data_IF_006293996399
#
_entry.id   IF_006293996399
#
_cell.length_a   1.000
_cell.length_b   1.000
_cell.length_c   1.000
_cell.angle_alpha   90.00
_cell.angle_beta   90.00
_cell.angle_gamma   90.00
#
_symmetry.space_group_name_H-M   'P 1'
#
loop_
_entity.id
_entity.type
_entity.pdbx_description
1 polymer ?
#
# COMPACT_ATOMS: atom_id res chain seq x y z
N UNK A 1 6.96 0.26 17.50
CA UNK A 1 5.96 1.36 17.30
C UNK A 1 4.84 0.94 16.01
N UNK A 2 3.65 0.88 16.51
CA UNK A 2 2.30 0.47 14.94
C UNK A 2 2.73 0.68 14.16
N UNK A 3 3.32 1.65 13.74
CA UNK A 3 3.13 2.52 11.96
C UNK A 3 4.22 1.78 11.31
N UNK A 4 5.41 1.47 11.85
CA UNK A 4 6.56 1.09 11.41
C UNK A 4 6.48 -0.52 11.23
N UNK A 5 5.08 -1.17 11.75
CA UNK A 5 4.76 -2.70 11.74
C UNK A 5 4.17 -2.51 10.35
N UNK A 6 3.14 -1.49 10.33
CA UNK A 6 2.75 -1.10 9.19
C UNK A 6 3.11 -0.86 7.59
N UNK A 7 4.49 0.23 8.36
CA UNK A 7 4.73 0.04 6.74
C UNK A 7 5.83 -1.01 6.39
N UNK A 8 5.97 -1.58 7.31
CA UNK A 8 7.21 -3.03 6.64
C UNK A 8 6.14 -4.41 6.22
N UNK A 9 4.46 -4.16 6.65
CA UNK A 9 3.62 -4.88 6.11
C UNK A 9 3.51 -4.29 4.63
N UNK A 10 2.85 -3.51 4.61
CA UNK A 10 2.83 -2.41 3.37
C UNK A 10 4.00 -2.83 2.24
N UNK A 11 4.80 -2.44 2.98
CA UNK A 11 6.21 -3.34 1.64
C UNK A 11 6.37 -4.55 1.11
N UNK A 12 5.73 -5.29 2.14
CA UNK A 12 5.82 -7.10 1.58
C UNK A 12 4.96 -7.07 1.15
N UNK A 13 3.75 -6.43 1.12
CA UNK A 13 2.56 -6.92 0.29
C UNK A 13 2.97 -6.21 -1.42
N UNK A 14 3.42 -4.88 -0.80
CA UNK A 14 3.94 -4.19 -2.47
C UNK A 14 4.73 -5.09 -3.08
N UNK A 15 5.72 -5.32 -2.91
CA UNK A 15 6.95 -5.96 -3.08
C UNK A 15 6.51 -7.82 -3.74
N UNK A 16 5.36 -7.98 -2.74
CA UNK A 16 5.31 -9.33 -3.42
C UNK A 16 4.29 -9.41 -4.48
N UNK A 17 3.44 -8.29 -4.27
CA UNK A 17 2.40 -7.96 -5.76
C UNK A 17 3.51 -7.53 -7.34
N UNK A 18 4.42 -6.43 -7.06
CA UNK A 18 5.66 -6.81 -8.17
C UNK A 18 6.33 -7.75 -8.40
N UNK A 19 6.83 -8.62 -7.60
CA UNK A 19 7.72 -9.81 -7.86
C UNK A 19 6.43 -10.69 -8.80
N UNK A 20 5.07 -10.95 -8.00
CA UNK A 20 4.07 -11.40 -8.95
C UNK A 20 4.25 -11.09 -10.40
N UNK A 21 3.75 -9.66 -10.77
CA UNK A 21 3.86 -9.42 -12.06
C UNK A 21 5.41 -9.21 -12.70
N UNK A 22 6.61 -9.69 -12.01
CA UNK A 22 7.78 -9.62 -12.79
C UNK A 22 7.72 -11.54 -13.61
N UNK A 23 7.44 -11.83 -12.20
CA UNK A 23 7.72 -13.52 -12.75
C UNK A 23 6.24 -13.62 -13.73
N UNK A 24 5.22 -12.97 -13.97
CA UNK A 24 4.32 -13.39 -14.85
C UNK A 24 4.94 -12.52 -16.57
N UNK A 25 5.78 -11.73 -16.52
CA UNK A 25 6.26 -10.73 -17.36
C UNK A 25 7.15 -11.81 -18.25
N UNK A 26 8.30 -12.45 -17.27
CA UNK A 26 9.64 -13.29 -17.62
C UNK A 26 9.09 -14.36 -18.16
N UNK A 27 7.67 -14.90 -17.54
CA UNK A 27 7.92 -16.29 -17.79
C UNK A 27 6.81 -15.81 -19.70
N UNK A 28 6.10 -15.16 -20.05
CA UNK A 28 5.59 -15.06 -21.30
C UNK A 28 6.64 -14.73 -22.42
N UNK A 29 7.48 -13.56 -21.76
CA UNK A 29 9.05 -12.98 -22.83
C UNK A 29 9.76 -14.81 -22.76
N UNK A 30 10.01 -15.37 -21.76
CA UNK A 30 10.46 -16.73 -22.27
C UNK A 30 9.64 -18.27 -23.01
N UNK A 31 8.81 -17.82 -23.03
CA UNK A 31 7.71 -18.64 -24.02
C UNK A 31 7.08 -18.38 -25.16
N UNK A 32 7.23 -17.02 -25.45
CA UNK A 32 7.18 -16.19 -26.74
C UNK A 32 5.52 -16.46 -26.86
N UNK A 33 4.66 -16.80 -26.24
CA UNK A 33 3.74 -16.86 -26.18
C UNK A 33 2.96 -15.50 -25.20
N UNK A 34 1.84 -14.69 -26.04
CA UNK A 34 1.08 -13.35 -25.66
C UNK A 34 -0.18 -14.13 -25.26
N UNK A 35 0.13 -14.64 -23.70
CA UNK A 35 -1.00 -15.08 -22.89
C UNK A 35 -1.62 -13.73 -22.06
N UNK A 36 -2.57 -14.06 -22.92
CA UNK A 36 -3.76 -12.22 -22.15
C UNK A 36 -3.77 -12.93 -20.72
N UNK A 37 -3.32 -11.76 -20.02
CA UNK A 37 -3.61 -12.25 -17.93
C UNK A 37 -4.85 -11.58 -17.68
N UNK A 38 -5.82 -12.82 -17.60
CA UNK A 38 -6.93 -12.22 -17.07
C UNK A 38 -7.38 -11.75 -15.83
N UNK A 39 -5.47 -11.71 -14.73
CA UNK A 39 -5.49 -11.22 -13.70
C UNK A 39 -4.53 -9.66 -13.69
N UNK A 40 -4.59 -8.92 -14.70
CA UNK A 40 -3.95 -8.26 -15.28
C UNK A 40 -4.97 -7.00 -14.55
N UNK A 41 -5.96 -6.66 -14.68
CA UNK A 41 -6.97 -5.22 -14.06
C UNK A 41 -6.83 -5.58 -12.35
N UNK A 42 -6.90 -6.82 -12.16
CA UNK A 42 -6.52 -7.09 -10.59
C UNK A 42 -5.46 -6.64 -9.92
N UNK A 43 -4.39 -7.21 -10.44
CA UNK A 43 -3.03 -7.01 -10.18
C UNK A 43 -2.68 -5.63 -10.35
N UNK A 44 -2.92 -4.82 -11.52
CA UNK A 44 -2.92 -3.47 -11.74
C UNK A 44 -3.43 -2.69 -10.11
N UNK A 45 -4.82 -3.02 -9.76
CA UNK A 45 -5.53 -2.76 -8.78
C UNK A 45 -4.67 -2.86 -7.14
N UNK A 46 -4.26 -4.38 -7.13
CA UNK A 46 -3.68 -4.40 -6.05
C UNK A 46 -2.55 -4.30 -6.06
N UNK A 47 -1.34 -2.99 -7.24
CA UNK A 47 -0.04 -2.66 -7.42
C UNK A 47 -0.71 -1.05 -6.63
N UNK A 48 -1.59 -0.76 -7.33
CA UNK A 48 -2.01 0.87 -7.21
C UNK A 48 -2.30 0.64 -5.58
N UNK A 49 -3.03 0.09 -5.21
CA UNK A 49 -3.50 -0.19 -3.80
C UNK A 49 -2.50 -0.29 -2.46
N UNK A 50 -1.80 -0.86 -2.63
CA UNK A 50 -0.16 -1.16 -2.12
C UNK A 50 0.63 -0.41 -2.26
N UNK A 51 0.56 0.51 -3.67
CA UNK A 51 2.05 1.50 -3.21
C UNK A 51 1.34 2.95 -3.19
N UNK A 52 0.10 3.11 -2.94
CA UNK A 52 -0.90 4.05 -2.34
C UNK A 52 -0.46 3.85 -0.40
N UNK A 53 -0.85 2.84 -0.12
CA UNK A 53 -0.72 2.09 1.38
C UNK A 53 0.83 2.44 1.99
N UNK A 54 1.70 1.92 0.65
CA UNK A 54 3.08 2.27 1.40
C UNK A 54 3.56 3.32 1.57
N UNK A 55 3.02 4.33 0.55
CA UNK A 55 3.94 6.03 0.94
C UNK A 55 2.51 6.10 1.76
N UNK A 56 1.62 6.13 1.94
CA UNK A 56 0.72 6.44 3.04
C UNK A 56 1.17 6.36 4.37
N UNK A 57 1.63 4.73 4.99
CA UNK A 57 2.74 4.69 5.56
C UNK A 57 3.65 5.31 6.31
N UNK A 58 4.53 5.76 5.09
CA UNK A 58 6.08 6.16 5.46
C UNK A 58 5.56 7.92 5.69
N UNK A 59 4.25 8.38 5.18
CA UNK A 59 4.27 9.69 5.32
C UNK A 59 3.56 9.69 6.87
N UNK A 60 2.72 8.99 7.28
CA UNK A 60 2.22 8.76 8.61
C UNK A 60 3.29 9.04 9.70
N UNK A 61 4.16 8.22 9.42
CA UNK A 61 5.19 7.77 10.28
C UNK A 61 5.81 9.33 10.10
N UNK A 62 6.20 9.91 9.19
CA UNK A 62 7.39 10.74 9.30
C UNK A 62 6.24 11.83 10.01
N UNK A 63 5.06 12.25 9.78
CA UNK A 63 4.02 12.96 10.34
C UNK A 63 4.22 12.73 11.98
N UNK A 64 4.28 11.67 12.30
CA UNK A 64 3.97 10.83 13.62
C UNK A 64 5.47 11.42 14.66
N UNK A 65 6.76 11.44 13.56
CA UNK A 65 7.74 11.69 14.15
C UNK A 65 7.89 13.00 14.41
N UNK A 66 7.37 14.02 13.42
CA UNK A 66 7.07 15.68 13.75
C UNK A 66 6.77 15.78 14.97
N UNK A 67 5.54 15.86 14.94
CA UNK A 67 4.61 15.60 16.19
C UNK A 67 5.03 15.22 17.85
N UNK A 68 5.89 13.92 17.80
CA UNK A 68 6.42 13.80 19.03
C UNK A 68 7.50 15.04 19.23
N UNK A 69 8.41 15.45 18.54
CA UNK A 69 9.26 16.45 18.47
C UNK A 69 8.78 17.78 18.84
N UNK A 70 8.18 18.23 18.27
CA UNK A 70 7.72 19.74 18.23
C UNK A 70 6.67 19.96 19.37
N UNK A 71 6.08 18.93 19.51
CA UNK A 71 5.10 18.96 20.73
C UNK A 71 4.75 17.56 21.66
N UNK A 72 5.37 17.87 22.34
CA UNK A 72 6.36 16.37 23.32
C UNK A 72 4.82 16.67 24.32
N UNK A 73 3.89 17.62 24.73
CA UNK A 73 2.86 17.18 25.75
C UNK A 73 2.02 16.98 25.45
N UNK A 74 1.25 16.49 23.67
CA UNK A 74 0.36 16.10 22.94
C UNK A 74 0.39 14.61 23.08
N UNK A 75 -0.02 14.25 24.18
CA UNK A 75 0.19 12.12 24.42
C UNK A 75 -0.60 11.34 23.53
N UNK A 76 -1.80 12.59 23.45
CA UNK A 76 -3.33 11.70 22.65
C UNK A 76 -2.44 11.17 21.30
N UNK A 77 -1.32 12.10 20.10
CA UNK A 77 -0.82 11.36 19.04
C UNK A 77 -0.08 9.93 19.59
N UNK A 78 0.17 9.95 20.65
CA UNK A 78 1.33 8.56 20.80
C UNK A 78 0.55 7.42 21.37
N UNK A 79 -0.54 7.63 21.80
CA UNK A 79 -1.82 6.70 21.71
C UNK A 79 -2.24 5.60 20.77
N UNK A 80 -1.50 4.38 21.27
CA UNK A 80 -2.22 2.74 20.22
C UNK A 80 -3.74 2.98 19.82
N UNK A 81 -4.67 3.64 20.00
CA UNK A 81 -6.01 3.84 19.52
C UNK A 81 -5.83 4.55 18.46
N UNK A 82 -4.97 5.65 18.74
CA UNK A 82 -5.06 6.78 17.41
C UNK A 82 -4.21 6.04 16.49
N UNK A 83 -3.41 5.36 16.63
CA UNK A 83 -2.05 4.83 15.80
C UNK A 83 -3.09 3.77 14.81
N UNK A 84 -3.80 3.11 15.52
CA UNK A 84 -4.95 2.21 14.58
C UNK A 84 -5.94 3.13 14.26
N UNK A 85 -6.87 3.64 14.67
CA UNK A 85 -7.57 4.50 13.75
C UNK A 85 -6.74 4.72 12.50
N UNK A 86 -5.76 6.22 12.47
CA UNK A 86 -5.20 6.32 11.36
C UNK A 86 -4.84 5.35 10.44
N UNK A 87 -4.21 4.12 10.82
CA UNK A 87 -3.95 2.77 9.95
C UNK A 87 -5.01 2.40 9.11
N UNK A 88 -6.14 2.27 9.95
CA UNK A 88 -7.28 1.70 9.44
C UNK A 88 -7.83 2.99 8.59
N UNK A 89 -7.97 4.09 8.37
CA UNK A 89 -8.22 4.92 7.73
C UNK A 89 -7.41 5.37 6.44
N UNK A 90 -6.32 4.68 6.47
CA UNK A 90 -5.35 4.99 5.13
C UNK A 90 -5.65 3.76 4.29
N UNK A 91 -5.58 2.24 5.05
CA UNK A 91 -6.12 1.29 4.30
C UNK A 91 -7.17 1.40 3.39
N UNK A 92 -8.04 2.46 4.28
CA UNK A 92 -9.44 2.24 3.76
C UNK A 92 -9.28 3.41 2.40
N UNK A 93 -8.85 4.81 2.53
CA UNK A 93 -8.85 5.42 1.31
C UNK A 93 -7.93 4.58 0.11
N UNK A 94 -6.80 3.84 0.82
CA UNK A 94 -6.38 3.24 -0.46
C UNK A 94 -6.91 2.08 -1.46
N UNK A 95 -7.93 1.90 -0.51
CA UNK A 95 -8.97 0.53 -1.37
C UNK A 95 -10.11 1.77 -2.42
N UNK A 96 -10.02 3.06 -1.58
CA UNK A 96 -11.34 3.93 -2.09
C UNK A 96 -10.92 4.45 -3.45
N UNK A 97 -9.78 4.77 -3.46
CA UNK A 97 -9.26 6.03 -4.35
C UNK A 97 -9.37 5.36 -6.13
N UNK A 98 -8.60 4.17 -5.91
CA UNK A 98 -8.47 3.31 -7.33
C UNK A 98 -9.58 2.69 -7.79
N UNK A 99 -10.71 2.63 -6.73
CA UNK A 99 -12.08 1.65 -6.93
C UNK A 99 -12.30 1.55 -8.68
N UNK A 100 -12.28 3.18 -8.98
CA UNK A 100 -12.67 3.47 -10.89
C UNK A 100 -11.88 2.06 -11.66
N UNK A 101 -10.32 1.84 -11.20
CA UNK A 101 -9.96 1.48 -12.07
C UNK A 101 -10.42 -0.42 -12.59
N UNK A 102 -11.15 -0.50 -11.65
CA UNK A 102 -12.25 -1.66 -11.73
C UNK A 102 -12.81 -1.71 -12.25
N UNK A 103 -13.52 -0.77 -12.88
CA UNK A 103 -14.91 -0.98 -13.57
C UNK A 103 -14.21 0.01 -15.19
N UNK A 104 -12.97 1.14 -14.99
CA UNK A 104 -12.86 1.36 -16.32
C UNK A 104 -11.61 0.15 -16.86
N UNK A 105 -12.49 -0.95 -17.53
CA UNK A 105 -12.33 -2.41 -17.97
C UNK A 105 -12.37 -1.61 -19.79
N UNK A 106 -11.02 -1.01 -20.52
CA UNK A 106 -10.77 -1.31 -21.83
C UNK A 106 -9.70 -2.55 -21.85
#
# INVERSE_FOLDING_TARGET
>A
MLLSADSCLTALVFASDMLGMGVFALQNDLKHIQFQDSFCIFRCYVGVVSCIAFNGSFLLQAVYRYFIVVYPHFLFWQSIRFQVLLICLTWIFSYLWPIALLFTGD
#
